data_IF_246269566324
#
_entry.id   IF_246269566324
#
_cell.length_a   1.000
_cell.length_b   1.000
_cell.length_c   1.000
_cell.angle_alpha   90.00
_cell.angle_beta   90.00
_cell.angle_gamma   90.00
#
_symmetry.space_group_name_H-M   'P 1'
#
loop_
_entity.id
_entity.type
_entity.pdbx_description
1 polymer ?
#
# COMPACT_ATOMS: atom_id res chain seq x y z
N UNK A 1 16.81 66.18 -39.64
CA UNK A 1 16.37 65.36 -40.32
C UNK A 1 17.37 64.42 -41.07
N UNK A 2 18.16 64.14 -40.85
CA UNK A 2 18.91 62.99 -41.55
C UNK A 2 19.38 61.75 -39.88
N UNK A 3 19.37 62.12 -39.49
CA UNK A 3 19.17 61.88 -38.04
C UNK A 3 17.57 60.97 -37.19
N UNK A 4 16.49 61.54 -37.47
CA UNK A 4 15.38 60.73 -37.22
C UNK A 4 15.16 59.85 -38.55
N UNK A 5 15.55 59.94 -39.57
CA UNK A 5 15.07 58.87 -40.59
C UNK A 5 15.95 57.78 -40.10
N UNK A 6 17.46 58.11 -39.53
CA UNK A 6 18.23 56.23 -39.42
C UNK A 6 17.75 56.14 -38.06
N UNK A 7 17.11 56.70 -37.27
CA UNK A 7 16.07 56.02 -36.06
C UNK A 7 15.43 55.38 -36.48
N UNK A 8 14.60 55.68 -36.92
CA UNK A 8 13.17 55.21 -37.82
C UNK A 8 13.37 54.19 -38.91
N UNK A 9 13.93 53.98 -39.19
CA UNK A 9 14.68 52.88 -40.30
C UNK A 9 15.54 51.65 -39.36
N UNK A 10 16.22 52.26 -38.21
CA UNK A 10 16.84 51.09 -37.12
C UNK A 10 15.74 50.70 -35.94
N UNK A 11 14.47 51.22 -36.15
CA UNK A 11 13.60 50.82 -35.24
C UNK A 11 12.51 49.71 -36.07
N UNK A 12 12.53 50.25 -37.34
CA UNK A 12 11.90 49.46 -38.27
C UNK A 12 12.30 47.69 -38.64
N UNK A 13 13.59 48.03 -39.06
CA UNK A 13 14.24 46.82 -38.81
C UNK A 13 14.61 46.24 -37.69
N UNK A 14 14.56 46.65 -36.56
CA UNK A 14 14.52 45.48 -35.22
C UNK A 14 12.85 45.38 -35.14
N UNK A 15 12.00 45.74 -35.74
CA UNK A 15 10.83 45.20 -35.83
C UNK A 15 10.47 44.08 -36.50
N UNK A 16 10.63 43.47 -38.02
CA UNK A 16 11.06 43.15 -38.76
C UNK A 16 11.62 42.03 -38.03
N UNK A 17 12.99 41.84 -37.59
CA UNK A 17 13.68 41.10 -37.06
C UNK A 17 13.06 40.64 -35.73
N UNK A 18 12.13 40.95 -34.79
CA UNK A 18 11.08 40.27 -33.49
C UNK A 18 9.88 39.48 -33.79
N UNK A 19 9.59 40.23 -35.58
CA UNK A 19 8.58 39.27 -35.73
C UNK A 19 9.20 38.09 -36.40
N UNK A 20 9.86 38.35 -37.31
CA UNK A 20 10.50 37.27 -38.30
C UNK A 20 10.89 35.89 -36.67
N UNK A 21 11.24 36.37 -35.46
CA UNK A 21 12.15 35.48 -34.65
C UNK A 21 11.06 35.10 -33.66
N UNK A 22 9.55 35.83 -33.96
CA UNK A 22 8.04 35.46 -33.43
C UNK A 22 7.91 34.29 -33.86
N UNK A 23 7.40 34.83 -35.56
CA UNK A 23 6.97 33.73 -36.71
C UNK A 23 7.83 32.24 -36.12
N UNK A 24 9.24 32.49 -35.85
CA UNK A 24 10.10 31.15 -36.10
C UNK A 24 9.82 30.35 -34.45
N UNK A 25 9.74 30.93 -33.27
CA UNK A 25 9.66 30.61 -32.27
C UNK A 25 8.07 30.11 -32.00
N UNK A 26 7.48 30.89 -31.85
CA UNK A 26 5.85 30.67 -31.80
C UNK A 26 5.23 29.06 -31.73
N UNK A 27 5.59 28.39 -32.87
CA UNK A 27 5.22 27.12 -33.10
C UNK A 27 5.59 26.18 -32.43
N UNK A 28 7.13 26.58 -32.01
CA UNK A 28 8.01 25.63 -30.91
C UNK A 28 6.79 25.70 -29.40
N UNK A 29 6.65 27.32 -29.19
CA UNK A 29 6.21 27.76 -27.98
C UNK A 29 4.65 27.09 -27.63
N UNK A 30 3.71 26.99 -28.46
CA UNK A 30 2.65 26.42 -28.94
C UNK A 30 2.82 25.32 -28.68
N UNK A 31 3.91 24.43 -29.45
CA UNK A 31 3.96 22.71 -29.19
C UNK A 31 4.84 22.25 -27.79
N UNK A 32 5.12 22.73 -27.49
CA UNK A 32 5.95 22.84 -25.74
C UNK A 32 4.50 22.44 -24.37
N UNK A 33 3.77 24.29 -24.91
CA UNK A 33 2.89 24.29 -24.04
C UNK A 33 1.68 23.47 -24.18
N UNK A 34 1.51 23.23 -25.26
CA UNK A 34 0.27 21.72 -25.82
C UNK A 34 0.95 20.27 -25.18
N UNK A 35 1.76 20.20 -25.56
CA UNK A 35 2.87 19.01 -24.45
C UNK A 35 2.74 18.72 -22.83
N UNK A 36 3.11 20.29 -22.19
CA UNK A 36 2.43 20.22 -21.15
C UNK A 36 1.19 20.03 -20.55
N UNK A 37 0.37 20.38 -21.11
CA UNK A 37 -0.63 20.52 -20.84
C UNK A 37 -1.16 18.88 -21.04
N UNK A 38 -1.16 18.31 -22.10
CA UNK A 38 -1.47 17.01 -22.47
C UNK A 38 -1.04 15.91 -21.19
N UNK A 39 0.63 15.65 -21.04
CA UNK A 39 1.26 15.56 -19.63
C UNK A 39 0.05 15.60 -18.07
N UNK A 40 0.13 16.91 -18.09
CA UNK A 40 -0.36 17.37 -17.05
C UNK A 40 -1.64 16.45 -16.31
N UNK A 41 -2.51 16.69 -18.00
CA UNK A 41 -3.88 16.39 -17.50
C UNK A 41 -3.74 14.56 -17.71
N UNK A 42 -3.01 13.74 -18.64
CA UNK A 42 -2.74 12.45 -17.88
C UNK A 42 -2.33 12.30 -17.02
N UNK A 43 -1.48 12.91 -16.10
CA UNK A 43 -1.15 12.35 -14.81
C UNK A 43 -1.66 12.55 -13.81
N UNK A 44 -3.04 13.98 -14.15
CA UNK A 44 -4.14 13.64 -12.81
C UNK A 44 -5.04 12.72 -12.81
N UNK A 45 -5.52 12.53 -14.32
CA UNK A 45 -6.25 12.20 -14.11
C UNK A 45 -5.68 10.72 -14.30
N UNK A 46 -4.85 10.10 -14.66
CA UNK A 46 -3.97 8.55 -13.54
C UNK A 46 -4.15 9.07 -12.41
N UNK A 47 -3.82 9.19 -11.78
CA UNK A 47 -3.45 9.58 -10.06
C UNK A 47 -4.98 9.94 -9.30
N UNK A 48 -6.45 10.42 -9.61
CA UNK A 48 -7.14 10.89 -9.62
C UNK A 48 -8.15 9.08 -10.03
N UNK A 49 -7.70 8.56 -10.75
CA UNK A 49 -8.41 7.18 -11.54
C UNK A 49 -7.99 6.14 -10.35
N UNK A 50 -6.34 6.20 -9.69
CA UNK A 50 -5.55 5.49 -8.66
C UNK A 50 -6.31 5.58 -7.57
N UNK A 51 -6.34 7.09 -7.29
CA UNK A 51 -6.71 7.57 -5.68
C UNK A 51 -8.46 6.93 -5.79
N UNK A 52 -9.11 7.39 -6.77
CA UNK A 52 -10.27 6.73 -6.21
C UNK A 52 -11.19 4.98 -5.92
N UNK A 53 -10.19 4.19 -6.74
CA UNK A 53 -9.91 3.03 -6.66
C UNK A 53 -9.27 2.62 -5.18
N UNK A 54 -8.33 3.26 -4.62
CA UNK A 54 -7.40 2.97 -3.50
C UNK A 54 -8.75 3.49 -2.25
N UNK A 55 -9.81 4.01 -2.36
CA UNK A 55 -10.84 4.94 -1.49
C UNK A 55 -11.92 3.71 -1.54
N UNK A 56 -12.20 3.29 -2.92
CA UNK A 56 -13.20 2.45 -3.11
C UNK A 56 -12.88 1.11 -1.85
N UNK A 57 -11.79 0.42 -2.26
CA UNK A 57 -11.33 -0.61 -1.86
C UNK A 57 -11.43 -0.25 -0.45
N UNK A 58 -10.67 0.97 0.42
CA UNK A 58 -11.09 1.37 1.55
C UNK A 58 -12.10 1.04 2.40
N UNK A 59 -13.50 1.88 1.22
CA UNK A 59 -14.55 1.10 2.14
C UNK A 59 -14.89 0.35 1.91
N UNK A 60 -14.73 -0.86 0.89
CA UNK A 60 -15.00 -1.99 1.00
C UNK A 60 -14.65 -3.00 1.83
N UNK A 61 -13.14 -2.54 2.46
CA UNK A 61 -12.65 -3.08 4.01
C UNK A 61 -13.36 -2.84 4.81
N UNK A 62 -13.74 -0.86 4.84
CA UNK A 62 -14.53 -1.00 5.99
C UNK A 62 -15.75 -1.74 6.73
N UNK A 63 -16.41 -2.02 5.55
CA UNK A 63 -17.47 -2.45 5.30
C UNK A 63 -17.58 -4.18 5.52
N UNK A 64 -16.73 -4.34 5.11
CA UNK A 64 -16.07 -6.13 5.45
C UNK A 64 -16.24 -6.43 7.10
N UNK A 65 -15.48 -5.37 7.71
CA UNK A 65 -15.25 -5.21 8.74
C UNK A 65 -16.40 -5.03 9.87
N UNK A 66 -17.05 -4.06 9.44
CA UNK A 66 -18.35 -3.89 9.65
C UNK A 66 -19.14 -4.92 10.08
N UNK A 67 -19.15 -5.93 9.09
CA UNK A 67 -19.98 -6.87 8.67
C UNK A 67 -19.31 -8.25 10.07
N UNK A 68 -18.63 -8.46 10.45
CA UNK A 68 -17.75 -9.14 11.06
C UNK A 68 -17.89 -8.45 12.74
N UNK A 69 -18.20 -7.14 12.60
CA UNK A 69 -18.97 -6.47 14.08
C UNK A 69 -20.07 -6.70 14.49
N UNK A 70 -20.78 -6.65 13.44
CA UNK A 70 -22.23 -7.56 13.41
C UNK A 70 -22.28 -9.30 13.40
N UNK A 71 -21.57 -9.81 13.74
CA UNK A 71 -21.67 -10.74 13.91
C UNK A 71 -22.11 -11.94 12.91
N UNK A 72 -22.47 -11.42 11.46
CA UNK A 72 -22.43 -11.76 10.27
C UNK A 72 -20.98 -12.17 9.31
N UNK A 73 -20.31 -13.54 10.16
CA UNK A 73 -19.04 -13.82 9.71
C UNK A 73 -18.83 -14.37 8.27
N UNK A 74 -20.35 -14.95 7.55
CA UNK A 74 -20.37 -15.14 6.40
C UNK A 74 -20.06 -14.16 5.33
N UNK A 75 -20.61 -13.05 5.45
CA UNK A 75 -20.87 -12.10 4.68
C UNK A 75 -19.63 -11.35 4.41
N UNK A 76 -18.82 -11.24 5.86
CA UNK A 76 -17.50 -10.83 5.70
C UNK A 76 -16.71 -11.44 5.06
N UNK A 77 -16.36 -12.38 5.08
CA UNK A 77 -15.52 -13.67 4.54
C UNK A 77 -15.95 -13.12 3.19
N UNK A 78 -17.25 -13.39 2.95
CA UNK A 78 -17.48 -13.08 1.07
C UNK A 78 -17.24 -11.86 0.63
N UNK A 79 -17.05 -10.61 1.32
CA UNK A 79 -16.72 -9.53 1.25
C UNK A 79 -14.99 -9.27 1.37
N UNK A 80 -14.34 -10.01 2.29
CA UNK A 80 -13.57 -9.88 1.86
C UNK A 80 -12.02 -10.79 0.66
N UNK A 81 -12.93 -12.01 0.63
CA UNK A 81 -12.98 -12.60 -0.84
C UNK A 81 -12.45 -11.90 -1.92
N UNK A 82 -13.41 -10.66 -2.38
CA UNK A 82 -13.75 -9.69 -3.07
C UNK A 82 -12.22 -9.03 -3.23
N UNK A 83 -12.31 -8.49 -1.83
CA UNK A 83 -10.98 -7.46 -2.30
C UNK A 83 -10.00 -8.38 -2.33
N UNK A 84 -9.88 -9.39 -2.43
CA UNK A 84 -8.25 -10.31 -2.53
C UNK A 84 -8.06 -10.34 -3.78
N UNK A 85 -9.40 -10.77 -4.40
CA UNK A 85 -9.39 -11.03 -5.49
C UNK A 85 -9.11 -10.07 -6.59
N UNK A 86 -9.79 -8.68 -6.35
CA UNK A 86 -9.99 -7.44 -7.23
C UNK A 86 -8.75 -5.94 -6.48
N UNK A 87 -8.26 -6.51 -5.44
CA UNK A 87 -7.75 -5.33 -4.90
C UNK A 87 -6.08 -5.62 -5.31
N UNK A 88 -5.60 -4.18 -4.74
CA UNK A 88 -4.19 -3.97 -4.68
C UNK A 88 -3.36 -4.85 -3.45
N UNK A 89 -2.26 -5.16 -3.59
CA UNK A 89 -1.42 -6.09 -2.85
C UNK A 89 -1.22 -5.16 -1.32
N UNK A 90 -1.82 -3.84 -1.23
CA UNK A 90 -1.96 -3.93 0.66
C UNK A 90 -3.03 -3.95 0.98
N UNK A 91 -3.84 -4.12 0.44
CA UNK A 91 -5.71 -4.26 0.60
C UNK A 91 -6.09 -5.83 0.67
N UNK A 92 -5.36 -6.18 -0.21
CA UNK A 92 -5.35 -7.96 -0.17
C UNK A 92 -4.33 -8.37 0.75
N UNK A 93 -3.61 -8.08 1.19
CA UNK A 93 -2.66 -8.05 2.78
C UNK A 93 -3.96 -8.15 3.76
N UNK A 94 -4.48 -6.69 4.01
CA UNK A 94 -5.33 -6.61 4.99
C UNK A 94 -6.92 -7.24 4.93
N UNK A 95 -6.85 -7.48 3.70
CA UNK A 95 -7.81 -8.48 3.77
C UNK A 95 -8.05 -9.68 4.11
N UNK A 96 -7.07 -10.71 3.74
CA UNK A 96 -6.50 -11.61 3.83
C UNK A 96 -6.34 -12.24 6.01
N UNK A 97 -5.40 -10.64 6.13
CA UNK A 97 -5.17 -10.86 7.70
C UNK A 97 -6.80 -10.84 8.49
N UNK A 98 -7.63 -10.18 7.87
CA UNK A 98 -8.94 -10.17 8.89
C UNK A 98 -9.87 -11.26 8.84
N UNK A 99 -9.65 -12.28 7.00
CA UNK A 99 -10.18 -13.19 6.98
C UNK A 99 -9.67 -14.27 7.95
N UNK A 100 -8.32 -14.65 7.89
CA UNK A 100 -7.83 -15.72 8.76
C UNK A 100 -8.24 -15.12 10.40
N UNK A 101 -8.15 -14.14 11.09
CA UNK A 101 -8.97 -13.69 12.32
C UNK A 101 -10.25 -14.10 12.39
N UNK A 102 -11.23 -13.72 11.47
CA UNK A 102 -12.63 -14.57 11.55
C UNK A 102 -12.61 -16.13 11.52
N UNK A 103 -11.58 -16.60 10.74
CA UNK A 103 -11.72 -17.84 10.48
C UNK A 103 -11.28 -18.83 12.18
N UNK A 104 -10.34 -17.95 12.71
CA UNK A 104 -10.13 -18.13 13.76
C UNK A 104 -11.04 -18.25 15.03
N UNK A 105 -11.35 -16.92 14.72
CA UNK A 105 -13.27 -16.40 15.89
C UNK A 105 -14.54 -17.56 15.35
N UNK A 106 -14.24 -18.48 14.68
CA UNK A 106 -15.20 -19.32 13.84
C UNK A 106 -14.53 -21.02 14.28
N UNK A 107 -13.62 -21.14 15.02
CA UNK A 107 -12.94 -22.23 15.37
C UNK A 107 -12.42 -23.02 14.41
N UNK A 108 -12.16 -22.62 13.17
CA UNK A 108 -11.51 -22.78 12.02
C UNK A 108 -9.86 -22.36 12.14
N UNK A 109 -9.32 -22.77 13.14
CA UNK A 109 -7.95 -22.34 13.58
C UNK A 109 -6.85 -23.07 12.45
N UNK A 110 -7.16 -24.07 12.09
CA UNK A 110 -5.84 -24.29 11.11
C UNK A 110 -5.86 -23.33 9.46
N UNK A 111 -7.24 -23.21 8.79
CA UNK A 111 -7.38 -22.10 7.83
C UNK A 111 -6.93 -21.03 8.22
N UNK A 112 -7.18 -20.47 9.08
CA UNK A 112 -6.48 -18.77 9.60
C UNK A 112 -4.87 -19.20 10.30
N UNK A 113 -4.58 -20.02 10.23
CA UNK A 113 -2.87 -19.92 10.05
C UNK A 113 -2.38 -20.06 9.40
N UNK A 114 -2.83 -21.32 8.56
CA UNK A 114 -2.31 -21.46 6.93
C UNK A 114 -2.47 -19.95 5.91
N UNK A 115 -3.36 -19.02 6.29
CA UNK A 115 -3.38 -17.40 5.89
C UNK A 115 -2.37 -16.91 6.44
N UNK A 116 -1.94 -17.43 7.77
CA UNK A 116 -0.82 -15.90 8.83
C UNK A 116 0.70 -16.96 7.96
N UNK A 117 0.63 -18.08 7.19
CA UNK A 117 1.67 -18.52 6.94
C UNK A 117 2.23 -18.05 5.43
N UNK A 118 0.96 -18.29 4.69
CA UNK A 118 1.12 -17.61 3.74
C UNK A 118 1.52 -16.36 3.24
N UNK A 119 0.99 -15.13 4.34
CA UNK A 119 1.34 -13.96 4.82
C UNK A 119 2.69 -13.57 4.95
N UNK A 120 3.39 -14.51 5.60
CA UNK A 120 4.74 -14.40 5.94
C UNK A 120 5.71 -14.49 5.56
N UNK A 121 5.32 -15.50 3.66
CA UNK A 121 6.05 -15.36 3.09
C UNK A 121 5.92 -14.75 1.80
N UNK A 122 4.56 -14.10 1.46
CA UNK A 122 4.10 -13.52 0.37
C UNK A 122 3.42 -12.46 0.56
N UNK A 123 3.29 -11.54 1.54
CA UNK A 123 2.85 -10.32 2.11
C UNK A 123 3.52 -9.32 1.20
N UNK A 124 2.95 -8.00 0.92
CA UNK A 124 3.55 -7.19 0.22
C UNK A 124 5.19 -6.55 0.39
N UNK A 125 4.77 -6.10 2.09
CA UNK A 125 6.48 -5.79 2.83
C UNK A 125 6.49 -6.54 4.11
N UNK A 126 7.83 -5.93 4.29
CA UNK A 126 8.77 -6.84 5.67
C UNK A 126 7.75 -6.23 6.48
N UNK A 127 7.28 -5.82 7.10
CA UNK A 127 6.22 -5.40 8.02
C UNK A 127 5.03 -6.35 8.00
N UNK A 128 4.37 -6.61 7.06
CA UNK A 128 2.89 -7.16 6.88
C UNK A 128 3.68 -8.67 7.04
N UNK A 129 4.99 -9.02 6.67
CA UNK A 129 5.44 -10.68 6.46
C UNK A 129 5.82 -10.73 8.04
N UNK A 130 5.81 -9.39 9.08
CA UNK A 130 6.84 -9.52 10.66
C UNK A 130 5.19 -9.51 10.90
N UNK A 131 4.08 -9.31 10.82
CA UNK A 131 2.94 -9.06 11.77
C UNK A 131 2.34 -10.11 11.57
N UNK A 132 2.45 -10.88 10.34
CA UNK A 132 2.01 -11.90 9.68
C UNK A 132 2.34 -13.58 11.02
N UNK A 133 4.02 -13.11 10.46
CA UNK A 133 4.25 -13.95 11.78
C UNK A 133 4.17 -14.42 13.11
N UNK A 134 4.00 -13.05 13.82
CA UNK A 134 3.43 -12.38 14.99
C UNK A 134 2.17 -12.95 15.23
N UNK A 135 1.35 -13.00 14.95
CA UNK A 135 -0.19 -13.14 14.74
C UNK A 135 -0.57 -14.99 14.35
N UNK A 136 0.29 -15.51 13.87
CA UNK A 136 0.40 -16.74 13.70
C UNK A 136 1.03 -17.03 14.99
N UNK A 137 1.94 -17.25 15.54
CA UNK A 137 3.20 -17.52 17.16
C UNK A 137 1.78 -17.62 17.93
N UNK A 138 0.79 -16.27 18.11
CA UNK A 138 -0.31 -15.44 18.87
C UNK A 138 -1.19 -16.76 18.99
N UNK A 139 -1.68 -17.00 17.58
CA UNK A 139 -3.15 -17.90 17.58
C UNK A 139 -2.58 -19.26 17.46
N UNK A 140 -1.46 -20.11 17.68
CA UNK A 140 -0.90 -21.30 17.89
C UNK A 140 -0.12 -21.70 18.88
N UNK A 141 0.07 -20.73 19.62
CA UNK A 141 0.80 -21.15 21.02
C UNK A 141 0.17 -22.22 22.35
N UNK A 142 -1.31 -22.70 21.90
CA UNK A 142 -1.95 -23.66 22.73
C UNK A 142 -1.73 -25.22 21.72
N UNK A 143 -1.29 -24.94 20.74
CA UNK A 143 -1.61 -26.03 19.21
C UNK A 143 -0.18 -26.39 19.14
N UNK A 144 0.98 -25.47 18.71
CA UNK A 144 2.47 -25.97 18.02
C UNK A 144 3.30 -26.04 19.07
N UNK A 145 4.37 -26.81 18.95
CA UNK A 145 5.90 -27.07 19.84
C UNK A 145 5.99 -25.52 19.62
N UNK A 146 6.52 -25.19 21.89
CA UNK A 146 6.84 -23.76 21.87
C UNK A 146 8.75 -23.05 20.98
N UNK A 147 9.16 -24.77 20.73
CA UNK A 147 10.23 -23.97 19.91
C UNK A 147 10.67 -23.78 18.98
N UNK A 148 9.51 -24.39 18.27
CA UNK A 148 8.93 -23.85 16.16
C UNK A 148 8.63 -22.46 16.45
N UNK A 149 7.64 -22.53 17.83
CA UNK A 149 7.30 -20.55 17.88
C UNK A 149 8.48 -19.97 18.09
N UNK A 150 9.30 -19.90 18.93
CA UNK A 150 10.57 -19.27 19.52
C UNK A 150 11.56 -18.88 18.03
N UNK A 151 11.60 -20.33 17.63
CA UNK A 151 12.36 -19.79 16.03
C UNK A 151 11.82 -18.64 15.03
N UNK A 152 10.38 -18.63 14.68
CA UNK A 152 10.10 -17.69 14.38
C UNK A 152 10.30 -16.35 14.98
N UNK A 153 9.76 -16.31 16.01
CA UNK A 153 10.17 -15.07 16.86
C UNK A 153 11.09 -14.57 17.10
N UNK A 154 12.52 -15.55 17.01
CA UNK A 154 13.93 -15.39 17.40
C UNK A 154 14.22 -14.22 15.72
N UNK A 155 13.66 -14.71 15.02
CA UNK A 155 13.68 -13.89 13.75
C UNK A 155 13.47 -12.57 13.26
N UNK A 156 12.83 -12.08 14.26
CA UNK A 156 11.71 -10.86 14.28
C UNK A 156 12.51 -10.16 15.34
N UNK A 157 13.35 -10.38 16.08
CA UNK A 157 14.55 -9.64 16.69
C UNK A 157 15.34 -8.82 16.71
N UNK A 158 15.12 -8.75 14.87
CA UNK A 158 15.87 -7.66 13.87
C UNK A 158 15.25 -6.81 13.49
N UNK A 159 13.79 -6.81 13.37
CA UNK A 159 12.48 -6.16 13.12
C UNK A 159 13.00 -4.61 13.71
N UNK A 160 12.70 -3.69 12.47
CA UNK A 160 12.34 -2.35 13.27
C UNK A 160 11.44 -1.65 13.98
N UNK A 161 10.22 -2.12 13.43
CA UNK A 161 8.87 -1.64 13.98
C UNK A 161 8.61 -2.76 14.85
N UNK A 162 8.56 -4.51 14.40
CA UNK A 162 7.93 -5.33 15.39
C UNK A 162 8.93 -6.28 16.83
N UNK A 163 9.97 -5.26 16.37
CA UNK A 163 10.98 -6.06 17.81
C UNK A 163 10.48 -5.63 19.10
N UNK A 164 9.96 -4.60 19.45
CA UNK A 164 8.94 -4.78 20.94
C UNK A 164 8.21 -6.26 21.65
N UNK A 165 7.47 -5.68 20.40
CA UNK A 165 6.28 -6.99 20.24
C UNK A 165 6.81 -8.77 20.12
N UNK A 166 7.72 -8.74 19.48
CA UNK A 166 8.75 -9.99 19.28
C UNK A 166 9.40 -10.63 20.60
N UNK A 167 9.97 -9.52 21.58
CA UNK A 167 10.13 -9.79 22.25
C UNK A 167 9.03 -10.14 23.57
N UNK A 168 8.49 -9.34 23.74
CA UNK A 168 6.94 -9.56 24.84
C UNK A 168 6.68 -11.22 23.98
N UNK A 169 6.14 -11.02 23.10
CA UNK A 169 6.05 -12.72 22.36
C UNK A 169 7.28 -13.88 23.30
N UNK A 170 8.19 -13.70 22.95
CA UNK A 170 9.27 -14.84 23.23
C UNK A 170 9.44 -14.70 24.86
N UNK A 171 9.11 -13.93 25.53
CA UNK A 171 8.68 -13.76 26.95
C UNK A 171 7.60 -14.64 27.87
N UNK A 172 6.33 -14.20 26.90
CA UNK A 172 5.23 -15.03 27.21
C UNK A 172 5.22 -17.09 26.84
N UNK A 173 6.09 -17.11 25.65
CA UNK A 173 6.66 -18.40 25.13
C UNK A 173 7.43 -18.85 26.35
N UNK A 174 8.44 -18.51 26.70
CA UNK A 174 9.24 -19.13 27.86
C UNK A 174 8.76 -19.42 29.10
N UNK A 175 7.68 -18.44 29.40
CA UNK A 175 7.27 -18.68 30.50
C UNK A 175 6.08 -19.85 30.45
N UNK A 176 5.40 -19.81 29.63
CA UNK A 176 4.58 -21.15 29.05
C UNK A 176 5.34 -22.52 29.41
N UNK A 177 6.56 -22.64 28.59
CA UNK A 177 7.69 -23.85 28.82
C UNK A 177 7.93 -24.08 29.61
N UNK A 178 8.93 -23.00 30.92
CA UNK A 178 8.40 -23.33 32.17
C UNK A 178 7.52 -23.93 33.07
N UNK A 179 6.54 -23.67 32.70
CA UNK A 179 5.04 -24.19 33.29
C UNK A 179 4.32 -25.45 32.90
N UNK A 180 5.43 -26.15 31.84
CA UNK A 180 4.95 -27.25 31.35
C UNK A 180 5.78 -28.31 31.93
N UNK A 181 7.03 -27.87 32.36
CA UNK A 181 8.06 -28.70 32.89
C UNK A 181 7.94 -28.85 34.80
N UNK A 182 6.94 -27.92 35.36
CA UNK A 182 6.67 -28.50 36.74
C UNK A 182 5.48 -29.18 36.72
#
# INVERSE_FOLDING_TARGET
MSEEFVREVDEDIKEEKRIKLWKKVFPYVVSVSLGIIIFTSGYVFWNNYTDSLKQQLGDDFTAAVQLANEEDLDASILALDRIVDEGSDGYVTLAKMKKASILIQRGELQLGLNIYLDLERNAVDQSFRDIASILYVLNSMDTEDPQILLDKINKLETSQIWKSSALEMKAFLKLKQNKTEE
#
